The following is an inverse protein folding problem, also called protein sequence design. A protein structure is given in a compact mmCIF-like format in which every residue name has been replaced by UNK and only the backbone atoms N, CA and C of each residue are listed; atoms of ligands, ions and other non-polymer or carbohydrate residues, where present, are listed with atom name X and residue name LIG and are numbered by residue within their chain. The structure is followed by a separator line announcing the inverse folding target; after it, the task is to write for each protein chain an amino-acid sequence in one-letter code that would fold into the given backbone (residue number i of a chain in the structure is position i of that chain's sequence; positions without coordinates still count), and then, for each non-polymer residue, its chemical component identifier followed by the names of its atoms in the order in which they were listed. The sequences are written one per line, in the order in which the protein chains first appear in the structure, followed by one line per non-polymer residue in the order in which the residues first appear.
data_IF_238739387636
#
_entry.id   IF_238739387636
#
_cell.length_a   1.000
_cell.length_b   1.000
_cell.length_c   1.000
_cell.angle_alpha   90.00
_cell.angle_beta   90.00
_cell.angle_gamma   90.00
#
_symmetry.space_group_name_H-M   'P 1'
#
loop_
_entity.id
_entity.type
_entity.pdbx_description
1 polymer ?
#
# COMPACT_ATOMS: atom_id res chain seq x y z
N UNK A 1 16.08 17.11 -11.95
CA UNK A 1 16.20 17.30 -10.35
C UNK A 1 15.93 15.71 -9.56
N UNK A 2 16.64 15.37 -8.54
CA UNK A 2 16.43 14.61 -7.69
C UNK A 2 15.81 14.96 -6.42
N UNK A 3 15.40 14.09 -6.18
CA UNK A 3 14.49 14.25 -4.76
C UNK A 3 15.52 13.03 -3.49
N UNK A 4 16.22 13.91 -2.82
CA UNK A 4 16.74 13.17 -1.70
C UNK A 4 15.75 12.16 -0.50
N UNK A 5 14.81 12.97 -0.47
CA UNK A 5 13.84 12.42 1.19
C UNK A 5 13.76 10.95 0.09
N UNK A 6 12.98 10.16 1.05
CA UNK A 6 12.40 9.39 0.47
C UNK A 6 10.53 9.35 0.67
N UNK A 7 10.04 8.58 -0.41
CA UNK A 7 8.74 8.58 -0.29
C UNK A 7 7.86 7.69 0.06
N UNK A 8 7.08 8.30 0.74
CA UNK A 8 5.96 7.41 1.77
C UNK A 8 5.21 6.55 0.95
N UNK A 9 5.58 5.02 1.24
CA UNK A 9 4.55 4.34 0.75
C UNK A 9 3.67 3.19 1.91
N UNK A 10 2.74 2.83 1.37
CA UNK A 10 2.01 1.51 2.47
C UNK A 10 1.87 0.62 1.56
N UNK A 11 2.44 -0.62 2.32
CA UNK A 11 2.22 -1.95 2.11
C UNK A 11 0.97 -2.69 3.09
N UNK A 12 -0.09 -2.70 2.63
CA UNK A 12 -1.10 -3.31 3.32
C UNK A 12 -1.46 -4.83 3.11
N UNK A 13 -1.62 -5.84 4.93
CA UNK A 13 -1.84 -6.83 5.37
C UNK A 13 -3.42 -7.13 5.15
N UNK A 14 -4.30 -7.46 4.66
CA UNK A 14 -5.35 -7.55 4.59
C UNK A 14 -5.94 -8.92 5.47
N UNK A 15 -6.38 -8.97 6.62
CA UNK A 15 -6.79 -10.43 7.03
C UNK A 15 -8.09 -10.56 6.22
N UNK A 16 -8.40 -12.05 6.20
CA UNK A 16 -9.50 -12.42 5.87
C UNK A 16 -9.45 -13.52 6.61
N UNK A 17 -10.70 -14.58 6.45
CA UNK A 17 -10.95 -16.03 6.98
C UNK A 17 -9.96 -16.38 6.08
N UNK A 18 -9.20 -17.07 6.74
CA UNK A 18 -8.17 -18.37 6.07
C UNK A 18 -7.02 -17.87 5.52
N UNK A 19 -6.82 -16.58 5.45
CA UNK A 19 -5.38 -16.17 5.46
C UNK A 19 -5.19 -14.76 4.99
N UNK A 20 -4.57 -14.36 3.70
CA UNK A 20 -4.39 -12.67 3.46
C UNK A 20 -4.57 -12.45 2.14
N UNK A 21 -5.13 -11.32 1.64
CA UNK A 21 -5.29 -10.93 -0.24
C UNK A 21 -4.04 -10.64 -0.18
N UNK A 22 -3.43 -11.07 -1.39
CA UNK A 22 -2.44 -10.38 -2.44
C UNK A 22 -3.32 -10.51 -3.83
N UNK A 23 -2.40 -9.14 -4.43
CA UNK A 23 -3.03 -8.71 -5.83
C UNK A 23 -1.69 -9.35 -6.44
N UNK A 24 -2.39 -9.38 -7.86
CA UNK A 24 -0.98 -9.99 -8.49
C UNK A 24 -0.92 -8.99 -9.96
N UNK A 25 0.37 -9.19 -9.58
CA UNK A 25 1.26 -7.72 -10.58
C UNK A 25 0.62 -7.55 -11.94
N UNK A 26 0.44 -6.64 -13.16
CA UNK A 26 0.32 -6.19 -13.80
C UNK A 26 1.21 -6.10 -14.83
N UNK A 27 2.44 -5.51 -13.89
CA UNK A 27 3.69 -4.91 -14.47
C UNK A 27 4.85 -5.74 -14.02
N UNK A 28 5.74 -5.44 -14.84
CA UNK A 28 6.93 -6.03 -13.51
C UNK A 28 7.41 -4.91 -12.57
N UNK A 29 8.01 -6.12 -12.08
CA UNK A 29 8.77 -7.29 -11.99
C UNK A 29 6.63 -8.01 -11.31
N UNK A 30 6.72 -9.17 -12.31
CA UNK A 30 5.36 -9.97 -12.19
C UNK A 30 5.61 -10.65 -11.01
N UNK A 31 4.21 -11.20 -10.37
CA UNK A 31 3.88 -11.88 -9.17
C UNK A 31 2.74 -11.42 -8.49
N UNK A 32 2.97 -12.19 -7.32
CA UNK A 32 1.84 -12.22 -6.49
C UNK A 32 2.79 -10.87 -5.43
N UNK A 33 1.30 -9.88 -4.97
CA UNK A 33 2.35 -8.99 -3.75
C UNK A 33 1.49 -8.62 -2.86
N UNK A 34 1.68 -7.41 -1.72
CA UNK A 34 0.47 -7.28 -0.98
C UNK A 34 0.18 -5.40 -1.39
N UNK A 35 -1.20 -5.72 -1.43
CA UNK A 35 -1.85 -4.14 -1.58
C UNK A 35 -1.00 -3.30 -1.15
N UNK A 36 -1.23 -1.88 -2.15
CA UNK A 36 -0.42 -0.49 -1.35
C UNK A 36 0.00 0.26 -2.52
N UNK A 37 0.70 1.52 -2.53
CA UNK A 37 1.07 2.20 -3.23
C UNK A 37 1.43 3.20 -1.89
N UNK A 38 2.07 4.25 -3.36
CA UNK A 38 2.42 5.78 -2.34
C UNK A 38 1.49 6.68 -1.92
N UNK A 39 1.67 7.26 -0.92
CA UNK A 39 0.97 8.15 -0.36
C UNK A 39 0.74 9.52 -1.00
N UNK A 40 -0.97 10.03 -1.25
CA UNK A 40 -0.91 11.41 -2.02
C UNK A 40 -0.62 12.35 -1.28
N UNK A 41 -0.81 13.34 -1.38
CA UNK A 41 -0.24 14.91 -0.98
C UNK A 41 -1.53 15.17 0.23
N UNK A 42 -1.30 15.52 1.41
CA UNK A 42 -1.94 15.74 2.28
C UNK A 42 -2.73 14.81 2.71
N UNK A 43 -2.19 13.52 2.39
CA UNK A 43 -3.10 12.42 3.07
C UNK A 43 -1.97 12.17 4.41
N UNK A 44 -2.77 11.10 5.48
CA UNK A 44 -1.89 10.18 6.25
C UNK A 44 -2.05 8.69 5.44
N UNK A 45 -0.78 8.07 6.14
CA UNK A 45 -0.75 6.85 5.86
C UNK A 45 -2.14 5.95 6.23
N UNK A 46 -2.64 5.92 7.29
CA UNK A 46 -4.17 5.43 7.42
C UNK A 46 -5.15 5.85 6.23
N UNK A 47 -4.92 7.06 5.99
CA UNK A 47 -6.36 7.77 4.60
C UNK A 47 -5.39 6.66 3.48
N UNK A 48 -4.07 6.72 3.10
CA UNK A 48 -4.03 6.16 1.74
C UNK A 48 -3.65 4.47 2.39
N UNK A 49 -3.43 3.98 3.21
CA UNK A 49 -3.72 2.39 3.49
C UNK A 49 -5.64 2.44 3.35
N UNK A 50 -6.41 2.97 3.87
CA UNK A 50 -7.66 2.73 3.19
C UNK A 50 -8.28 2.50 1.77
N UNK A 51 -7.50 3.71 1.12
CA UNK A 51 -8.14 4.15 -0.26
C UNK A 51 -6.95 2.95 -1.10
N UNK A 52 -5.76 2.90 -1.05
CA UNK A 52 -5.55 2.02 -1.78
C UNK A 52 -5.55 0.70 -1.64
N UNK A 53 -6.43 -0.04 -0.51
CA UNK A 53 -7.15 -1.25 -0.22
C UNK A 53 -8.38 -0.77 -1.08
N UNK A 54 -9.41 0.04 -0.97
CA UNK A 54 -9.99 0.17 -1.92
C UNK A 54 -10.70 -0.06 -3.44
N UNK A 55 -9.51 0.86 -3.42
CA UNK A 55 -9.10 0.67 -4.64
C UNK A 55 -8.32 -0.82 -5.51
N UNK A 56 -7.28 -1.24 -4.68
CA UNK A 56 -7.01 -2.56 -5.48
C UNK A 56 -7.77 -3.96 -5.39
N UNK A 57 -8.70 -3.67 -4.07
CA UNK A 57 -9.28 -4.59 -3.81
C UNK A 57 -10.97 -4.65 -3.45
N UNK A 58 -11.36 -3.35 -3.76
CA UNK A 58 -12.37 -3.53 -3.57
C UNK A 58 -13.37 -3.32 -1.90
N UNK A 59 -12.46 -3.65 -0.98
CA UNK A 59 -12.74 -3.56 0.43
C UNK A 59 -12.53 -2.25 0.57
N UNK A 60 -13.55 -2.61 2.21
CA UNK A 60 -12.91 -1.32 2.88
C UNK A 60 -12.38 -1.90 3.84
N UNK A 61 -11.55 -1.41 4.40
CA UNK A 61 -10.93 -1.81 5.24
C UNK A 61 -11.05 -1.01 6.83
N UNK A 62 -10.47 -1.62 7.90
CA UNK A 62 -10.26 -0.73 9.38
C UNK A 62 -8.74 -0.64 9.72
N UNK A 63 -7.93 -0.24 10.12
CA UNK A 63 -6.88 -0.25 10.08
C UNK A 63 -6.59 -0.82 12.05
N UNK A 64 -5.91 -2.00 11.98
CA UNK A 64 -5.74 -2.26 13.43
C UNK A 64 -4.14 -2.02 13.56
N UNK A 65 -3.83 -2.25 12.98
CA UNK A 65 -1.99 -1.65 12.77
C UNK A 65 -1.40 -1.26 12.08
N UNK A 66 -0.84 0.17 12.41
CA UNK A 66 0.28 0.80 11.31
C UNK A 66 1.81 0.51 11.18
N UNK A 67 2.80 0.63 9.86
CA UNK A 67 4.22 0.22 10.11
C UNK A 67 4.40 1.27 8.94
N UNK A 68 5.65 1.85 9.18
CA UNK A 68 5.72 2.73 8.50
C UNK A 68 7.02 2.58 7.48
N UNK A 69 6.93 2.40 6.25
CA UNK A 69 7.87 2.35 5.24
C UNK A 69 7.85 3.55 4.71
N UNK A 70 9.26 3.79 3.96
CA UNK A 70 9.34 4.75 3.17
C UNK A 70 10.81 4.31 1.68
N UNK A 71 10.01 4.26 0.92
CA UNK A 71 11.09 3.96 -0.69
C UNK A 71 11.66 5.40 -1.21
N UNK A 72 13.09 4.83 -1.41
CA UNK A 72 13.99 5.97 -1.98
C UNK A 72 13.72 5.97 -3.15
N UNK A 73 13.68 7.26 -3.42
CA UNK A 73 13.46 7.77 -5.23
C UNK A 73 14.27 7.34 -6.06
N UNK A 74 15.37 7.11 -5.57
CA UNK A 74 16.32 6.49 -6.63
C UNK A 74 16.12 5.28 -7.23
#
# INVERSE_FOLDING_TARGET
MAYKNPVPTVDIIIRVKGGIILIERKNPPFGWALPGGFVDYGESLEQAAVREAKEETSLDVNIIRQFHTYSDPS
#
